data_IF_218788954032
#
_entry.id   IF_218788954032
#
_cell.length_a   1.000
_cell.length_b   1.000
_cell.length_c   1.000
_cell.angle_alpha   90.00
_cell.angle_beta   90.00
_cell.angle_gamma   90.00
#
_symmetry.space_group_name_H-M   'P 1'
#
loop_
_entity.id
_entity.type
_entity.pdbx_description
1 polymer ?
#
# COMPACT_ATOMS: atom_id res chain seq x y z
N UNK A 1 20.80 -17.15 -3.44
CA UNK A 1 21.25 -17.13 -2.17
C UNK A 1 21.02 -16.10 -1.20
N UNK A 2 20.18 -15.56 -0.69
CA UNK A 2 20.18 -14.28 -0.27
C UNK A 2 18.19 -13.76 0.59
N UNK A 3 18.05 -15.18 0.25
CA UNK A 3 16.13 -15.10 1.07
C UNK A 3 16.00 -14.34 2.74
N UNK A 4 17.41 -15.03 3.72
CA UNK A 4 16.80 -13.97 5.05
C UNK A 4 17.20 -12.84 4.53
N UNK A 5 18.16 -12.44 3.87
CA UNK A 5 18.10 -10.61 3.98
C UNK A 5 17.28 -9.89 3.24
N UNK A 6 16.16 -10.83 2.12
CA UNK A 6 15.28 -10.58 1.95
C UNK A 6 14.18 -10.16 3.09
N UNK A 7 13.98 -11.41 3.32
CA UNK A 7 12.69 -11.34 4.69
C UNK A 7 13.23 -10.06 5.54
N UNK A 8 14.44 -9.62 6.03
CA UNK A 8 14.86 -9.12 6.50
C UNK A 8 14.72 -7.51 6.36
N UNK A 9 14.91 -7.38 5.07
CA UNK A 9 14.91 -5.98 4.28
C UNK A 9 13.07 -5.85 4.46
N UNK A 10 12.09 -6.66 3.66
CA UNK A 10 10.94 -7.16 3.37
C UNK A 10 10.28 -6.54 4.95
N UNK A 11 10.70 -7.12 5.97
CA UNK A 11 9.83 -7.17 7.62
C UNK A 11 10.70 -5.61 8.17
N UNK A 12 11.63 -4.85 7.51
CA UNK A 12 12.04 -3.50 8.18
C UNK A 12 11.28 -2.65 7.43
N UNK A 13 10.86 -2.92 6.60
CA UNK A 13 9.83 -2.04 5.32
C UNK A 13 8.64 -1.77 6.03
N UNK A 14 7.74 -3.39 6.25
CA UNK A 14 6.81 -3.64 7.28
C UNK A 14 6.76 -2.87 8.33
N UNK A 15 7.72 -2.88 8.87
CA UNK A 15 7.90 -2.42 10.23
C UNK A 15 7.78 -0.54 10.09
N UNK A 16 8.75 -0.43 9.96
CA UNK A 16 8.75 1.14 9.02
C UNK A 16 7.83 1.52 8.60
N UNK A 17 7.58 1.14 7.86
CA UNK A 17 6.17 1.61 7.06
C UNK A 17 4.58 1.65 7.70
N UNK A 18 4.88 0.38 9.04
CA UNK A 18 3.60 0.41 9.87
C UNK A 18 3.44 1.56 10.85
N UNK A 19 4.92 2.28 11.16
CA UNK A 19 5.31 3.06 12.23
C UNK A 19 4.96 4.46 11.35
N UNK A 20 5.71 4.80 9.96
CA UNK A 20 5.04 5.80 9.38
C UNK A 20 4.04 5.95 9.23
N UNK A 21 3.21 4.93 8.50
CA UNK A 21 1.96 4.49 8.35
C UNK A 21 0.68 5.28 9.58
N UNK A 22 1.09 4.83 10.74
CA UNK A 22 0.40 5.33 12.36
C UNK A 22 0.64 6.88 12.01
N UNK A 23 1.63 7.05 11.77
CA UNK A 23 1.82 8.55 11.91
C UNK A 23 1.27 9.18 11.24
N UNK A 24 0.74 9.11 9.75
CA UNK A 24 0.31 9.36 8.42
C UNK A 24 -1.35 9.71 8.87
N UNK A 25 -1.26 8.13 9.33
CA UNK A 25 -2.93 8.14 9.73
C UNK A 25 -3.83 8.90 10.61
N UNK A 26 -2.76 8.94 12.10
CA UNK A 26 -3.43 9.62 13.13
C UNK A 26 -3.22 10.90 12.55
N UNK A 27 -2.43 11.83 11.96
CA UNK A 27 -2.07 13.18 11.56
C UNK A 27 -3.46 13.68 10.64
N UNK A 28 -3.08 12.56 9.87
CA UNK A 28 -4.59 12.92 8.74
C UNK A 28 -5.57 12.81 9.46
N UNK A 29 -6.35 11.81 10.64
CA UNK A 29 -7.50 12.00 11.25
C UNK A 29 -7.48 13.12 11.79
N UNK A 30 -6.79 13.66 12.54
CA UNK A 30 -6.63 14.85 13.30
C UNK A 30 -6.87 16.05 12.53
N UNK A 31 -6.12 15.61 11.74
CA UNK A 31 -6.58 17.42 10.52
C UNK A 31 -8.10 16.90 9.89
N UNK A 32 -8.40 15.96 9.70
CA UNK A 32 -9.65 15.53 9.27
C UNK A 32 -11.04 16.27 10.46
N UNK A 33 -11.12 15.63 11.25
CA UNK A 33 -11.70 15.50 12.19
C UNK A 33 -11.66 16.48 13.61
N UNK A 34 -10.74 17.23 13.55
CA UNK A 34 -9.77 17.59 14.72
C UNK A 34 -9.71 16.97 16.00
N UNK A 35 -10.04 15.84 16.10
CA UNK A 35 -9.91 15.20 17.00
C UNK A 35 -9.07 14.04 16.94
N UNK A 36 -8.62 13.30 17.89
CA UNK A 36 -7.31 12.23 18.22
C UNK A 36 -7.93 10.78 17.38
N UNK A 37 -7.41 10.03 16.84
CA UNK A 37 -7.88 9.11 16.07
C UNK A 37 -8.07 7.89 17.11
N UNK A 38 -9.41 7.68 17.44
CA UNK A 38 -9.56 6.02 17.89
C UNK A 38 -8.89 4.99 17.72
N UNK A 39 -8.55 4.93 19.38
CA UNK A 39 -7.21 3.74 19.59
C UNK A 39 -7.65 2.32 19.24
N UNK A 40 -9.12 2.65 19.17
CA UNK A 40 -10.10 1.14 19.33
C UNK A 40 -11.34 1.16 18.27
N UNK A 41 -11.17 0.30 17.08
CA UNK A 41 -11.53 -0.01 16.14
C UNK A 41 -12.81 -0.68 16.05
N UNK A 42 -12.74 -1.16 17.32
CA UNK A 42 -14.20 -2.60 17.99
C UNK A 42 -15.04 -2.04 19.00
N UNK A 43 -14.92 -0.56 19.25
CA UNK A 43 -16.09 -0.03 20.90
C UNK A 43 -17.81 0.13 19.04
N UNK A 44 -18.45 -0.87 20.12
CA UNK A 44 -19.75 -1.28 19.56
C UNK A 44 -20.43 -0.32 18.76
N UNK A 45 -20.32 1.40 19.64
CA UNK A 45 -20.97 2.51 19.53
C UNK A 45 -20.31 3.27 18.31
N UNK A 46 -19.52 2.79 17.29
CA UNK A 46 -18.96 3.22 16.05
C UNK A 46 -19.51 4.35 15.35
N UNK A 47 -19.42 5.80 15.77
CA UNK A 47 -20.15 6.70 15.16
C UNK A 47 -20.47 6.49 13.42
N UNK A 48 -21.49 7.03 13.21
CA UNK A 48 -21.43 6.72 11.43
C UNK A 48 -20.24 7.14 10.50
N UNK A 49 -20.15 8.03 11.15
CA UNK A 49 -18.72 8.84 10.29
C UNK A 49 -17.76 8.33 10.49
N UNK A 50 -17.35 7.67 11.37
CA UNK A 50 -16.14 7.05 11.68
C UNK A 50 -16.25 5.15 10.57
N UNK A 51 -17.33 4.39 10.78
CA UNK A 51 -17.86 4.13 9.64
C UNK A 51 -17.41 4.23 8.29
N UNK A 52 -17.77 5.51 7.74
CA UNK A 52 -17.92 6.20 6.65
C UNK A 52 -16.34 6.37 6.47
N UNK A 53 -15.74 6.99 7.59
CA UNK A 53 -14.25 6.98 7.40
C UNK A 53 -13.18 6.35 6.97
N UNK A 54 -13.63 5.02 7.19
CA UNK A 54 -13.00 3.97 7.21
C UNK A 54 -13.06 3.20 5.91
N UNK A 55 -14.35 3.35 5.71
CA UNK A 55 -14.98 2.89 3.92
C UNK A 55 -14.25 3.70 2.98
N UNK A 56 -14.30 4.94 3.31
CA UNK A 56 -13.28 5.72 2.32
C UNK A 56 -11.88 5.82 2.78
N UNK A 57 -11.06 5.68 3.37
CA UNK A 57 -9.70 5.06 3.31
C UNK A 57 -9.47 3.56 2.69
N UNK A 58 -10.29 2.82 2.79
CA UNK A 58 -10.16 1.19 2.72
C UNK A 58 -10.53 1.03 1.11
N UNK A 59 -11.24 2.43 0.48
CA UNK A 59 -11.27 2.36 -1.23
C UNK A 59 -10.94 3.40 -1.89
N UNK A 60 -10.03 4.78 -0.79
CA UNK A 60 -9.05 5.11 -1.78
C UNK A 60 -7.56 4.51 -1.78
N UNK A 61 -7.10 3.18 -0.76
CA UNK A 61 -6.15 2.79 -0.83
C UNK A 61 -6.23 1.96 -2.12
N UNK A 62 -7.34 0.87 -2.18
CA UNK A 62 -7.75 0.13 -3.14
C UNK A 62 -7.72 0.75 -4.25
N UNK A 63 -7.63 1.98 -4.77
CA UNK A 63 -8.03 2.97 -5.99
C UNK A 63 -6.85 3.47 -6.17
N UNK A 64 -6.05 3.70 -5.01
CA UNK A 64 -4.50 3.77 -5.17
C UNK A 64 -3.92 2.72 -5.91
N UNK A 65 -4.12 1.04 -5.02
CA UNK A 65 -3.45 0.13 -5.41
C UNK A 65 -3.63 -0.10 -6.77
N UNK A 66 -4.80 -0.30 -7.23
CA UNK A 66 -6.01 0.09 -8.68
C UNK A 66 -4.60 0.13 -9.64
N UNK A 67 -4.47 1.87 -9.56
CA UNK A 67 -4.09 2.73 -10.67
C UNK A 67 -2.59 2.76 -10.31
N UNK A 68 -1.70 2.47 -9.74
CA UNK A 68 -0.31 2.19 -9.37
C UNK A 68 -0.27 0.87 -9.83
N UNK A 69 -0.85 0.09 -9.26
CA UNK A 69 -0.96 -1.35 -9.96
C UNK A 69 -1.30 -1.47 -11.14
N UNK A 70 -1.70 -0.95 -12.32
CA UNK A 70 -2.22 -0.90 -13.43
C UNK A 70 -1.05 -0.28 -14.46
N UNK A 71 -0.46 0.51 -13.57
CA UNK A 71 0.73 1.81 -14.05
C UNK A 71 1.99 1.26 -14.14
N UNK A 72 1.93 -0.08 -13.16
CA UNK A 72 3.20 -0.51 -12.43
C UNK A 72 3.54 -1.58 -13.30
N UNK A 73 2.24 -2.45 -13.52
CA UNK A 73 1.66 -3.88 -14.11
C UNK A 73 2.41 -3.65 -15.54
N UNK A 74 1.63 -2.17 -16.12
CA UNK A 74 1.56 -2.28 -17.63
C UNK A 74 3.70 -1.49 -18.13
N UNK A 75 4.36 -1.35 -17.09
CA UNK A 75 5.72 -0.72 -17.13
C UNK A 75 6.72 -1.91 -17.05
N UNK A 76 6.11 -3.09 -16.44
CA UNK A 76 7.09 -4.04 -15.64
C UNK A 76 6.76 -5.10 -16.66
N UNK A 77 5.45 -5.26 -17.26
CA UNK A 77 5.10 -6.41 -18.95
C UNK A 77 5.92 -5.86 -19.66
N UNK A 78 5.93 -4.64 -19.80
CA UNK A 78 6.34 -3.97 -21.26
C UNK A 78 7.88 -3.83 -21.05
N UNK A 79 8.41 -4.32 -19.74
CA UNK A 79 10.04 -4.65 -19.31
C UNK A 79 10.17 -6.47 -19.58
N UNK A 80 9.44 -7.12 -19.46
CA UNK A 80 9.58 -8.41 -19.42
C UNK A 80 9.50 -8.99 -21.21
N UNK A 81 8.78 -7.88 -21.30
CA UNK A 81 8.11 -8.50 -22.97
C UNK A 81 9.75 -8.00 -23.72
N UNK A 82 10.03 -6.90 -23.78
CA UNK A 82 11.33 -6.87 -24.13
C UNK A 82 12.49 -7.14 -23.63
N UNK A 83 12.59 -7.43 -22.72
CA UNK A 83 13.46 -8.18 -22.40
C UNK A 83 13.27 -10.40 -22.86
N UNK A 84 11.85 -10.76 -23.32
CA UNK A 84 12.08 -12.12 -23.90
C UNK A 84 11.98 -11.94 -25.05
N UNK A 85 11.76 -10.95 -26.08
CA UNK A 85 11.96 -10.41 -27.29
C UNK A 85 13.61 -10.49 -28.12
N UNK A 86 14.39 -9.63 -27.16
CA UNK A 86 15.77 -9.80 -27.72
C UNK A 86 16.31 -11.32 -27.37
N UNK A 87 15.90 -11.97 -26.60
CA UNK A 87 16.22 -13.41 -26.04
C UNK A 87 15.96 -14.38 -27.59
N UNK A 88 14.79 -14.34 -28.57
CA UNK A 88 14.24 -14.88 -29.35
C UNK A 88 14.72 -14.41 -30.92
N UNK A 89 14.97 -12.81 -30.83
CA UNK A 89 16.09 -12.57 -31.63
C UNK A 89 17.45 -12.89 -31.63
N UNK A 90 18.17 -13.28 -30.76
CA UNK A 90 19.33 -13.70 -30.45
C UNK A 90 19.94 -15.16 -30.34
N UNK A 91 18.58 -15.97 -30.96
CA UNK A 91 18.92 -17.91 -31.12
C UNK A 91 18.70 -18.22 -32.21
N UNK A 92 18.76 -17.12 -33.62
CA UNK A 92 18.57 -17.75 -34.81
C UNK A 92 19.89 -17.43 -35.65
#
# INVERSE_FOLDING_TARGET
MNTILHNLLATGIKIGGGIVGTKLVSGGWKLATGHSAPKDATDETLPIVEALAFAFVSAGIGALLKVAGQRGAGKAIGKIEAKTGRNIDNEV
#
